data_IF_692268587292
#
_entry.id   IF_692268587292
#
_cell.length_a   1.000
_cell.length_b   1.000
_cell.length_c   1.000
_cell.angle_alpha   90.00
_cell.angle_beta   90.00
_cell.angle_gamma   90.00
#
_symmetry.space_group_name_H-M   'P 1'
#
loop_
_entity.id
_entity.type
_entity.pdbx_description
1 polymer ?
#
# COMPACT_ATOMS: atom_id res chain seq x y z
N UNK A 1 -26.44 54.01 70.42
CA UNK A 1 -27.42 54.03 70.95
C UNK A 1 -27.77 53.51 72.20
N UNK A 2 -27.45 52.22 72.39
CA UNK A 2 -27.49 50.75 73.45
C UNK A 2 -26.71 51.64 74.95
N UNK A 3 -25.68 52.00 74.73
CA UNK A 3 -24.46 52.49 76.06
C UNK A 3 -25.27 53.44 76.75
N UNK A 4 -25.94 54.47 76.00
CA UNK A 4 -26.84 55.68 76.60
C UNK A 4 -27.77 55.28 77.05
N UNK A 5 -28.31 54.35 76.30
CA UNK A 5 -29.60 53.85 77.08
C UNK A 5 -29.89 53.20 78.27
N UNK A 6 -28.95 52.22 78.33
CA UNK A 6 -28.64 51.06 79.31
C UNK A 6 -27.85 52.26 80.89
N UNK A 7 -26.57 53.07 80.54
CA UNK A 7 -26.70 54.48 81.30
C UNK A 7 -28.20 55.18 82.13
N UNK A 8 -28.50 55.64 80.99
CA UNK A 8 -29.77 56.17 81.17
C UNK A 8 -30.69 55.19 82.19
N UNK A 9 -31.07 54.13 81.65
CA UNK A 9 -32.07 52.86 82.82
C UNK A 9 -31.15 52.93 83.84
N UNK A 10 -30.06 52.85 84.04
CA UNK A 10 -29.56 52.67 85.90
C UNK A 10 -29.52 54.22 86.38
N UNK A 11 -29.41 55.00 85.76
CA UNK A 11 -29.22 56.15 86.79
C UNK A 11 -30.73 56.66 86.89
N UNK A 12 -31.77 55.88 86.41
CA UNK A 12 -33.15 56.18 86.75
C UNK A 12 -33.31 55.26 88.11
N UNK A 13 -32.64 54.04 87.94
CA UNK A 13 -33.11 52.86 89.22
C UNK A 13 -32.53 53.69 90.40
N UNK A 14 -31.37 54.17 90.46
CA UNK A 14 -30.00 54.74 91.18
C UNK A 14 -30.93 56.05 91.99
N UNK A 15 -31.60 56.69 91.46
CA UNK A 15 -32.71 57.47 92.35
C UNK A 15 -33.79 56.71 93.46
N UNK A 16 -34.08 55.79 92.89
CA UNK A 16 -34.71 54.90 94.02
C UNK A 16 -33.90 53.91 94.71
N UNK A 17 -32.78 53.59 95.21
CA UNK A 17 -32.04 52.84 96.16
C UNK A 17 -31.56 53.71 96.99
N UNK A 18 -30.94 54.34 96.90
CA UNK A 18 -30.74 55.66 97.96
C UNK A 18 -28.39 54.71 97.72
N UNK A 19 -28.17 54.09 97.09
CA UNK A 19 -26.77 54.30 96.64
C UNK A 19 -25.81 55.07 96.23
N UNK A 20 -24.72 55.19 96.85
CA UNK A 20 -23.39 56.67 96.68
C UNK A 20 -22.95 56.00 94.95
N UNK A 21 -23.06 57.47 94.29
CA UNK A 21 -22.23 56.98 92.61
C UNK A 21 -20.67 56.06 93.02
N UNK A 22 -20.32 56.27 93.92
CA UNK A 22 -18.90 55.57 94.12
C UNK A 22 -19.07 53.76 94.31
N UNK A 23 -19.86 53.88 95.32
CA UNK A 23 -20.19 52.19 95.00
C UNK A 23 -20.76 51.57 93.74
N UNK A 24 -20.96 52.16 93.21
CA UNK A 24 -21.09 51.90 91.46
C UNK A 24 -19.82 51.72 90.36
N UNK A 25 -19.57 52.48 90.83
CA UNK A 25 -17.81 52.63 89.93
C UNK A 25 -16.94 51.59 90.25
N UNK A 26 -16.88 50.96 92.22
CA UNK A 26 -16.58 49.88 92.58
C UNK A 26 -16.87 48.95 91.63
N UNK A 27 -18.19 48.71 92.01
CA UNK A 27 -18.95 47.45 90.83
C UNK A 27 -19.15 47.18 89.38
N UNK A 28 -18.33 48.29 88.63
CA UNK A 28 -17.88 48.76 87.53
C UNK A 28 -16.62 48.11 87.14
N UNK A 29 -15.91 48.25 88.21
CA UNK A 29 -14.00 48.08 88.10
C UNK A 29 -14.74 46.96 88.39
N UNK A 30 -14.86 46.01 89.43
CA UNK A 30 -14.88 44.58 89.62
C UNK A 30 -15.81 44.10 88.29
N UNK A 31 -16.68 44.34 88.01
CA UNK A 31 -17.18 43.74 86.40
C UNK A 31 -16.54 43.65 85.57
N UNK A 32 -15.95 44.76 85.29
CA UNK A 32 -14.51 44.86 84.34
C UNK A 32 -13.37 43.82 84.57
N UNK A 33 -12.93 43.72 85.83
CA UNK A 33 -12.11 42.80 86.12
C UNK A 33 -12.45 41.02 85.77
N UNK A 34 -13.82 41.38 86.32
CA UNK A 34 -14.49 39.05 85.29
C UNK A 34 -14.54 39.41 84.27
N UNK A 35 -15.08 40.18 83.42
CA UNK A 35 -14.89 40.20 82.00
C UNK A 35 -13.87 40.05 81.79
N UNK A 36 -12.87 40.64 82.19
CA UNK A 36 -11.20 40.54 81.39
C UNK A 36 -10.86 38.96 81.78
N UNK A 37 -11.33 38.43 83.09
CA UNK A 37 -10.42 37.47 83.46
C UNK A 37 -11.55 35.93 82.76
N UNK A 38 -12.71 36.24 82.01
CA UNK A 38 -13.66 35.64 81.44
C UNK A 38 -13.20 35.47 79.85
N UNK A 39 -12.57 36.95 79.57
CA UNK A 39 -12.26 36.74 78.03
C UNK A 39 -10.72 36.16 78.04
N UNK A 40 -9.55 36.33 79.11
CA UNK A 40 -8.58 35.25 79.34
C UNK A 40 -8.67 33.84 79.25
N UNK A 41 -9.70 33.43 80.18
CA UNK A 41 -10.37 32.06 80.20
C UNK A 41 -10.84 31.47 79.08
N UNK A 42 -11.04 32.32 78.58
CA UNK A 42 -11.93 31.72 77.13
C UNK A 42 -10.88 31.13 75.91
N UNK A 43 -10.08 32.77 76.09
CA UNK A 43 -8.87 32.32 75.36
C UNK A 43 -7.99 31.65 75.23
N UNK A 44 -7.23 31.06 76.39
CA UNK A 44 -7.10 29.81 77.32
C UNK A 44 -7.19 28.72 76.83
N UNK A 45 -9.06 28.55 76.85
CA UNK A 45 -9.77 27.40 76.79
C UNK A 45 -9.82 26.87 75.15
N UNK A 46 -9.53 27.89 74.43
CA UNK A 46 -10.10 27.91 72.45
C UNK A 46 -8.32 27.50 72.26
N UNK A 47 -7.34 27.94 73.02
CA UNK A 47 -5.88 27.42 72.87
C UNK A 47 -5.65 25.83 73.56
N UNK A 48 -5.98 25.24 74.18
CA UNK A 48 -6.22 24.25 75.24
C UNK A 48 -6.91 22.99 74.47
N UNK A 49 -7.90 23.81 74.37
CA UNK A 49 -8.81 22.66 73.97
C UNK A 49 -8.93 21.80 72.79
N UNK A 50 -7.94 21.98 72.16
CA UNK A 50 -7.00 21.07 71.07
C UNK A 50 -7.98 21.10 69.65
N UNK A 51 -9.22 21.80 69.90
CA UNK A 51 -10.18 21.37 68.63
C UNK A 51 -9.50 22.21 67.46
N UNK A 52 -8.45 22.74 67.09
CA UNK A 52 -8.08 23.73 65.98
C UNK A 52 -7.04 23.16 65.64
N UNK A 53 -6.20 22.02 66.25
CA UNK A 53 -5.64 21.25 65.95
C UNK A 53 -6.06 20.05 65.41
N UNK A 54 -6.83 19.15 66.12
CA UNK A 54 -7.79 18.34 65.32
C UNK A 54 -8.33 18.77 64.29
N UNK A 55 -8.56 19.70 64.18
CA UNK A 55 -9.21 20.28 62.49
C UNK A 55 -8.44 20.56 61.89
N UNK A 56 -7.45 20.96 62.18
CA UNK A 56 -6.38 21.05 60.92
C UNK A 56 -5.85 19.91 60.71
N UNK A 57 -5.40 18.91 61.48
CA UNK A 57 -4.85 17.36 61.30
C UNK A 57 -6.04 17.01 60.57
N UNK A 58 -7.04 16.71 60.96
CA UNK A 58 -7.95 16.16 60.06
C UNK A 58 -8.23 16.61 58.50
N UNK A 59 -8.19 18.23 58.53
CA UNK A 59 -7.85 18.97 57.31
C UNK A 59 -7.11 18.41 56.30
N UNK A 60 -5.95 18.13 56.40
CA UNK A 60 -4.87 17.56 56.00
C UNK A 60 -4.91 16.34 55.36
N UNK A 61 -5.44 15.92 56.62
CA UNK A 61 -5.31 14.08 56.68
C UNK A 61 -6.67 13.93 55.05
N UNK A 62 -7.50 14.77 54.99
CA UNK A 62 -8.80 14.34 54.36
C UNK A 62 -8.00 14.94 53.08
N UNK A 63 -7.41 16.23 52.79
CA UNK A 63 -6.55 16.42 51.51
C UNK A 63 -5.64 15.36 51.26
N UNK A 64 -5.12 14.65 52.33
CA UNK A 64 -3.72 14.19 51.38
C UNK A 64 -4.57 12.42 51.01
N UNK A 65 -5.28 12.24 51.81
CA UNK A 65 -5.64 10.73 51.21
C UNK A 65 -6.55 10.87 50.79
N UNK A 66 -7.78 11.80 50.77
CA UNK A 66 -9.33 11.57 49.73
C UNK A 66 -8.43 12.42 48.35
N UNK A 67 -8.23 13.65 48.60
CA UNK A 67 -8.08 14.46 47.25
C UNK A 67 -6.93 14.11 46.43
N UNK A 68 -5.80 14.08 46.99
CA UNK A 68 -4.65 13.68 46.34
C UNK A 68 -4.67 12.54 45.61
N UNK A 69 -5.10 11.31 46.17
CA UNK A 69 -5.14 10.19 45.52
C UNK A 69 -6.28 9.96 44.59
N UNK A 70 -7.06 10.47 44.89
CA UNK A 70 -8.73 10.58 44.16
C UNK A 70 -7.67 11.31 42.40
N UNK A 71 -7.14 12.35 42.90
CA UNK A 71 -6.42 12.89 41.53
C UNK A 71 -5.75 12.21 41.24
N UNK A 72 -4.25 11.72 41.71
CA UNK A 72 -3.52 10.68 41.40
C UNK A 72 -4.35 9.77 39.93
N UNK A 73 -5.12 9.00 41.03
CA UNK A 73 -5.92 7.55 39.91
C UNK A 73 -6.65 8.51 38.52
N UNK A 74 -7.27 9.60 39.09
CA UNK A 74 -7.71 10.18 37.81
C UNK A 74 -6.96 10.76 36.82
N UNK A 75 -5.64 11.69 36.91
CA UNK A 75 -5.34 11.42 36.07
C UNK A 75 -4.29 10.52 35.26
N UNK A 76 -4.00 9.34 35.88
CA UNK A 76 -3.15 8.29 35.93
C UNK A 76 -4.09 7.85 34.46
N UNK A 77 -5.53 7.16 35.15
CA UNK A 77 -6.51 6.54 34.01
C UNK A 77 -7.00 7.43 32.99
N UNK A 78 -6.75 9.20 32.72
CA UNK A 78 -6.68 10.21 31.90
C UNK A 78 -5.45 9.87 31.06
N UNK A 79 -4.59 9.12 31.52
CA UNK A 79 -3.21 9.06 31.15
C UNK A 79 -3.07 7.79 30.30
N UNK A 80 -3.97 6.37 30.57
CA UNK A 80 -4.28 5.21 29.59
C UNK A 80 -5.01 5.53 28.91
N UNK A 81 -6.27 6.44 29.25
CA UNK A 81 -7.32 6.24 28.20
C UNK A 81 -7.17 7.15 26.70
N UNK A 82 -6.18 8.17 27.40
CA UNK A 82 -5.60 9.14 26.07
C UNK A 82 -4.63 8.10 25.57
N UNK A 83 -3.68 7.23 25.95
CA UNK A 83 -2.46 6.47 25.40
C UNK A 83 -3.36 5.46 24.51
N UNK A 84 -4.31 4.79 25.23
CA UNK A 84 -5.01 4.00 23.95
C UNK A 84 -5.66 4.49 22.97
N UNK A 85 -6.30 6.20 23.43
CA UNK A 85 -6.98 6.26 22.38
C UNK A 85 -6.29 6.87 21.14
N UNK A 86 -4.94 7.10 21.21
CA UNK A 86 -3.87 7.93 20.22
C UNK A 86 -3.03 6.83 19.39
N UNK A 87 -3.17 5.79 20.04
CA UNK A 87 -2.82 3.85 19.94
C UNK A 87 -3.38 3.58 18.80
N UNK A 88 -5.17 3.66 18.83
CA UNK A 88 -5.79 2.71 18.30
C UNK A 88 -6.20 3.78 17.13
N UNK A 89 -6.32 5.36 17.12
CA UNK A 89 -6.42 6.15 15.91
C UNK A 89 -5.27 5.97 15.20
N UNK A 90 -4.14 5.65 15.31
CA UNK A 90 -2.53 5.77 14.63
C UNK A 90 -2.47 4.10 14.05
N UNK A 91 -2.94 3.13 14.57
CA UNK A 91 -3.19 1.98 14.35
C UNK A 91 -4.37 2.06 13.19
N UNK A 92 -5.36 2.07 13.31
CA UNK A 92 -6.46 2.52 12.21
C UNK A 92 -6.11 3.14 11.00
N UNK A 93 -5.63 4.87 11.47
CA UNK A 93 -4.96 5.72 10.19
C UNK A 93 -3.63 4.49 9.22
N UNK A 94 -2.72 4.32 9.84
CA UNK A 94 -1.72 3.44 9.01
C UNK A 94 -2.03 2.42 8.45
N UNK A 95 -3.03 1.48 9.28
CA UNK A 95 -3.63 0.19 8.47
C UNK A 95 -4.38 0.50 7.05
N UNK A 96 -4.98 1.88 7.22
CA UNK A 96 -5.97 2.27 5.85
C UNK A 96 -4.83 3.16 5.17
N UNK A 97 -4.04 4.16 5.45
CA UNK A 97 -3.50 4.47 4.41
C UNK A 97 -2.59 3.47 3.84
N UNK A 98 -2.09 2.27 4.18
CA UNK A 98 -0.91 1.30 3.65
C UNK A 98 -1.81 0.39 3.27
N UNK A 99 -3.44 0.10 3.04
CA UNK A 99 -4.52 -0.55 2.50
C UNK A 99 -4.65 -0.07 0.93
N UNK A 100 -4.88 1.50 1.20
CA UNK A 100 -5.34 2.36 0.29
C UNK A 100 -3.62 2.78 -0.71
N UNK A 101 -3.03 2.90 -0.14
CA UNK A 101 -1.43 2.69 -1.00
C UNK A 101 -1.22 2.16 -1.69
N UNK A 102 -1.53 0.49 -1.61
CA UNK A 102 -0.87 -0.62 -1.98
C UNK A 102 -1.86 -0.88 -3.16
N UNK A 103 -3.62 -0.87 -2.30
CA UNK A 103 -4.16 -1.26 -3.83
C UNK A 103 -4.20 -0.10 -4.60
N UNK A 104 -4.10 0.90 -4.54
CA UNK A 104 -4.08 1.91 -5.80
C UNK A 104 -3.25 1.59 -6.49
N UNK A 105 -1.53 1.63 -5.89
CA UNK A 105 -0.37 1.14 -6.70
C UNK A 105 -0.21 -0.24 -7.41
N UNK A 106 -0.79 -1.00 -7.28
CA UNK A 106 -1.47 -2.64 -7.52
C UNK A 106 -2.27 -2.53 -8.50
N UNK A 107 -3.38 -1.60 -8.40
CA UNK A 107 -3.85 -1.21 -9.25
C UNK A 107 -3.70 -0.70 -10.59
N UNK A 108 -3.19 0.59 -10.69
CA UNK A 108 -2.22 1.56 -11.30
C UNK A 108 -1.20 0.93 -12.36
N UNK A 109 -0.54 -0.26 -11.05
CA UNK A 109 0.57 -0.92 -12.04
C UNK A 109 -0.05 -2.28 -13.21
N UNK A 110 -0.92 -3.11 -12.55
CA UNK A 110 -1.71 -3.75 -13.27
C UNK A 110 -2.35 -3.23 -14.35
N UNK A 111 -2.96 -2.24 -14.13
CA UNK A 111 -3.69 -1.57 -15.52
C UNK A 111 -2.43 -0.94 -16.68
N UNK A 112 -1.59 -0.24 -15.95
CA UNK A 112 -0.61 0.15 -17.21
C UNK A 112 -0.10 -1.62 -17.54
N UNK A 113 0.87 -2.46 -17.01
CA UNK A 113 0.50 -3.07 -17.72
C UNK A 113 -0.04 -4.15 -18.44
N UNK A 114 -1.33 -4.28 -17.94
CA UNK A 114 -2.14 -5.34 -19.14
C UNK A 114 -2.42 -4.09 -20.50
N UNK A 115 -2.57 -2.64 -19.85
CA UNK A 115 -2.89 -1.66 -21.32
C UNK A 115 -1.91 -1.55 -22.16
N UNK A 116 -0.48 -2.07 -21.62
CA UNK A 116 1.18 -1.97 -22.60
C UNK A 116 0.81 -3.54 -23.37
N UNK A 117 0.29 -4.24 -22.22
CA UNK A 117 0.57 -6.06 -23.36
C UNK A 117 -0.48 -5.85 -24.53
N UNK A 118 -1.69 -5.23 -23.98
CA UNK A 118 -2.89 -5.59 -25.20
C UNK A 118 -2.46 -4.11 -26.02
N UNK A 119 -1.68 -3.49 -26.03
CA UNK A 119 -1.52 -2.29 -27.20
C UNK A 119 -0.37 -2.86 -28.06
N UNK A 120 0.75 -3.43 -27.38
CA UNK A 120 1.66 -4.28 -28.21
C UNK A 120 0.93 -5.72 -29.10
N UNK A 121 -0.05 -6.17 -28.20
CA UNK A 121 -0.82 -7.52 -28.86
C UNK A 121 -2.17 -6.62 -30.39
N UNK A 122 -2.44 -5.55 -29.71
CA UNK A 122 -3.57 -4.85 -30.87
C UNK A 122 -2.50 -4.38 -31.81
N UNK A 123 -1.40 -3.36 -31.70
CA UNK A 123 -0.74 -3.11 -33.05
C UNK A 123 -0.05 -4.38 -33.59
N UNK A 124 -0.22 -5.66 -33.14
CA UNK A 124 0.73 -6.36 -33.92
C UNK A 124 -0.53 -7.29 -35.04
N UNK A 125 -1.75 -7.06 -34.39
CA UNK A 125 -3.18 -7.63 -34.89
C UNK A 125 -3.19 -7.13 -35.83
N UNK A 126 -3.83 -5.52 -35.83
CA UNK A 126 -3.74 -4.13 -36.50
C UNK A 126 -2.93 -4.03 -37.76
N UNK A 127 -1.05 -4.51 -37.63
CA UNK A 127 -0.78 -4.72 -39.40
C UNK A 127 -0.71 -5.91 -39.76
N UNK A 128 -2.01 -6.84 -39.27
CA UNK A 128 -1.89 -8.55 -40.07
C UNK A 128 -3.47 -8.24 -40.60
N UNK A 129 -4.48 -7.65 -40.71
CA UNK A 129 -5.62 -7.20 -41.46
C UNK A 129 -5.36 -7.03 -42.81
N UNK A 130 -4.72 -7.90 -43.45
CA UNK A 130 -4.29 -7.94 -44.85
C UNK A 130 -2.53 -7.53 -45.48
N UNK A 131 -2.51 -8.73 -45.70
CA UNK A 131 -1.30 -9.16 -46.00
C UNK A 131 -1.10 -8.67 -47.55
N UNK A 132 0.43 -8.40 -47.81
CA UNK A 132 1.15 -7.34 -49.37
C UNK A 132 1.31 -8.56 -49.85
N UNK A 133 1.16 -9.69 -49.78
CA UNK A 133 1.30 -11.10 -51.20
C UNK A 133 0.54 -11.31 -51.47
N UNK A 134 -0.06 -11.29 -52.95
CA UNK A 134 -0.98 -12.43 -53.05
C UNK A 134 -0.40 -14.39 -54.08
N UNK A 135 0.80 -14.05 -53.73
CA UNK A 135 1.14 -15.16 -54.30
C UNK A 135 3.03 -15.26 -54.11
N UNK A 136 3.19 -16.61 -54.09
CA UNK A 136 4.70 -16.97 -54.21
C UNK A 136 5.83 -16.34 -54.99
N UNK A 137 5.21 -15.60 -56.47
CA UNK A 137 5.64 -15.31 -56.91
C UNK A 137 6.14 -13.45 -56.79
N UNK A 138 5.65 -13.15 -55.96
CA UNK A 138 5.92 -11.64 -55.14
C UNK A 138 6.98 -11.61 -54.69
N UNK A 139 7.53 -12.85 -54.12
CA UNK A 139 8.50 -12.64 -52.97
C UNK A 139 10.09 -12.85 -53.86
N UNK A 140 9.79 -13.53 -55.02
CA UNK A 140 10.76 -13.33 -55.19
C UNK A 140 11.84 -14.46 -55.32
N UNK A 141 11.56 -15.36 -54.90
CA UNK A 141 12.34 -16.44 -54.18
C UNK A 141 13.69 -16.93 -54.75
N UNK A 142 14.65 -16.84 -54.53
CA UNK A 142 16.10 -17.12 -55.29
C UNK A 142 17.44 -18.22 -54.11
N UNK A 143 17.49 -18.95 -54.87
CA UNK A 143 18.54 -19.95 -54.75
C UNK A 143 20.09 -19.49 -54.88
N UNK A 144 20.88 -18.81 -53.89
CA UNK A 144 21.84 -17.89 -53.67
C UNK A 144 22.61 -18.45 -54.06
N UNK A 145 23.18 -19.93 -53.47
CA UNK A 145 24.37 -20.79 -53.52
C UNK A 145 24.48 -21.94 -54.53
N UNK A 146 23.11 -22.01 -55.62
CA UNK A 146 23.26 -22.83 -56.69
C UNK A 146 23.11 -24.33 -55.87
N UNK A 147 23.22 -24.60 -54.55
CA UNK A 147 22.60 -25.88 -53.97
C UNK A 147 21.86 -25.90 -53.43
N UNK A 148 20.99 -25.63 -53.05
CA UNK A 148 19.66 -25.51 -52.53
C UNK A 148 19.37 -25.81 -51.05
N UNK A 149 20.35 -24.58 -50.37
CA UNK A 149 21.05 -24.79 -49.27
C UNK A 149 20.33 -22.71 -48.46
N UNK A 150 20.78 -22.08 -49.25
CA UNK A 150 20.75 -20.34 -49.14
C UNK A 150 20.00 -19.89 -50.24
N UNK A 151 18.83 -19.50 -50.02
CA UNK A 151 17.68 -18.97 -50.05
C UNK A 151 17.78 -17.68 -49.51
N UNK A 152 17.22 -16.63 -50.95
CA UNK A 152 16.80 -15.37 -50.79
C UNK A 152 15.35 -14.61 -50.86
N UNK A 153 14.59 -13.84 -50.38
CA UNK A 153 13.39 -13.19 -50.50
C UNK A 153 13.44 -11.91 -50.53
N UNK A 154 12.30 -11.72 -51.42
CA UNK A 154 11.38 -10.50 -50.72
C UNK A 154 10.77 -9.94 -49.67
N UNK A 155 10.15 -8.95 -48.68
CA UNK A 155 9.34 -9.05 -48.18
C UNK A 155 9.46 -7.44 -48.19
N UNK A 156 8.42 -5.94 -49.12
CA UNK A 156 8.20 -5.21 -48.25
C UNK A 156 9.41 -4.15 -48.72
N UNK A 157 9.81 -4.51 -49.92
CA UNK A 157 11.34 -4.17 -50.25
C UNK A 157 12.64 -4.27 -49.79
N UNK A 158 12.25 -5.33 -48.49
CA UNK A 158 13.67 -5.78 -47.46
C UNK A 158 13.92 -6.92 -48.26
N UNK A 159 14.76 -7.93 -47.87
CA UNK A 159 15.78 -8.98 -48.44
C UNK A 159 15.88 -9.69 -47.11
N UNK A 160 15.29 -11.14 -47.33
CA UNK A 160 15.22 -11.78 -46.26
C UNK A 160 16.06 -13.13 -46.73
N UNK A 161 16.91 -14.04 -45.63
CA UNK A 161 17.75 -15.29 -45.93
C UNK A 161 16.97 -16.39 -45.20
N UNK A 162 16.94 -17.38 -46.03
CA UNK A 162 15.87 -18.38 -45.92
C UNK A 162 17.03 -19.62 -46.11
N UNK A 163 17.20 -20.82 -45.13
CA UNK A 163 18.70 -21.42 -44.81
C UNK A 163 17.61 -23.37 -44.95
N UNK A 164 18.00 -23.66 -45.90
CA UNK A 164 17.50 -25.01 -46.03
C UNK A 164 18.59 -26.06 -45.17
N UNK A 165 17.62 -26.95 -44.41
CA UNK A 165 18.22 -28.05 -43.84
C UNK A 165 17.96 -29.08 -43.82
N UNK A 166 18.35 -30.72 -44.25
CA UNK A 166 17.38 -31.55 -44.09
C UNK A 166 16.22 -31.27 -43.04
N UNK A 167 15.07 -31.37 -43.51
CA UNK A 167 13.97 -31.15 -43.40
C UNK A 167 13.81 -30.36 -42.29
N UNK A 168 14.15 -28.94 -42.20
CA UNK A 168 13.99 -27.48 -41.45
C UNK A 168 14.44 -26.38 -41.95
N UNK A 169 14.06 -25.53 -42.29
CA UNK A 169 13.75 -24.22 -42.66
C UNK A 169 13.86 -23.33 -41.79
N UNK A 170 14.92 -22.25 -41.97
CA UNK A 170 15.29 -21.30 -40.77
C UNK A 170 15.57 -20.05 -41.58
N UNK A 171 14.49 -18.90 -41.39
CA UNK A 171 14.65 -17.73 -41.73
C UNK A 171 14.49 -16.84 -40.96
N UNK A 172 15.94 -15.48 -41.26
CA UNK A 172 16.48 -14.75 -40.52
C UNK A 172 16.00 -13.24 -40.33
N UNK A 173 15.84 -13.11 -39.18
CA UNK A 173 14.48 -11.69 -38.83
C UNK A 173 13.44 -11.57 -38.95
N UNK A 174 12.49 -13.14 -39.12
CA UNK A 174 11.70 -13.80 -39.13
C UNK A 174 10.71 -12.72 -38.40
N UNK A 175 10.80 -12.53 -37.12
CA UNK A 175 10.10 -11.44 -36.62
C UNK A 175 9.05 -10.22 -37.09
N UNK A 176 10.15 -9.80 -37.93
CA UNK A 176 9.65 -8.95 -38.73
C UNK A 176 8.24 -8.59 -39.60
N UNK A 177 7.74 -10.08 -39.88
CA UNK A 177 6.95 -10.46 -40.80
C UNK A 177 5.79 -10.54 -40.05
N UNK A 178 4.64 -10.11 -39.86
CA UNK A 178 3.47 -10.40 -38.77
C UNK A 178 2.32 -10.80 -39.72
N UNK A 179 2.39 -10.73 -40.77
CA UNK A 179 1.27 -10.91 -41.69
C UNK A 179 1.02 -12.54 -41.68
N UNK A 180 -0.09 -13.38 -41.31
CA UNK A 180 -0.24 -14.90 -41.29
C UNK A 180 -0.53 -15.07 -42.47
N UNK A 181 -1.37 -14.43 -43.15
CA UNK A 181 -1.57 -14.78 -44.79
C UNK A 181 -0.26 -14.26 -45.20
N UNK A 182 0.57 -13.23 -45.15
CA UNK A 182 2.05 -13.47 -46.32
C UNK A 182 2.96 -14.73 -45.90
N UNK A 183 3.02 -15.13 -44.04
CA UNK A 183 3.74 -16.22 -44.00
C UNK A 183 3.38 -17.27 -44.63
N UNK A 184 1.95 -18.03 -44.46
CA UNK A 184 1.52 -18.63 -45.34
C UNK A 184 2.10 -19.17 -46.74
N UNK A 185 1.88 -17.43 -47.10
CA UNK A 185 2.62 -17.63 -49.01
C UNK A 185 3.87 -18.08 -49.01
N UNK A 186 4.56 -17.31 -48.26
CA UNK A 186 6.32 -17.80 -47.85
C UNK A 186 6.29 -19.24 -47.31
N UNK A 187 5.64 -19.51 -46.71
CA UNK A 187 5.71 -20.60 -46.19
C UNK A 187 5.30 -22.20 -47.57
N UNK A 188 3.98 -21.99 -48.25
CA UNK A 188 4.41 -22.61 -49.44
C UNK A 188 5.13 -22.65 -50.25
N UNK A 189 5.76 -21.42 -50.71
CA UNK A 189 7.08 -21.23 -51.36
C UNK A 189 8.05 -21.90 -51.41
N UNK A 190 8.26 -21.93 -49.79
CA UNK A 190 9.53 -22.71 -49.58
C UNK A 190 8.92 -24.22 -49.06
N UNK A 191 7.99 -24.70 -49.02
CA UNK A 191 8.25 -26.09 -49.52
C UNK A 191 7.76 -26.46 -50.47
N UNK A 192 7.17 -25.90 -51.62
CA UNK A 192 7.48 -26.23 -53.23
C UNK A 192 9.05 -26.09 -53.71
N UNK A 193 9.81 -25.45 -52.77
CA UNK A 193 11.24 -26.02 -53.02
C UNK A 193 12.09 -27.28 -52.12
N UNK A 194 11.66 -27.18 -50.67
CA UNK A 194 12.03 -28.37 -49.95
C UNK A 194 10.78 -29.17 -49.47
N UNK A 195 10.01 -29.49 -49.34
CA UNK A 195 9.16 -30.34 -48.24
C UNK A 195 9.77 -30.21 -46.59
N UNK A 196 9.43 -30.38 -46.12
CA UNK A 196 9.70 -30.29 -44.74
C UNK A 196 8.81 -31.51 -43.58
N UNK A 197 8.99 -32.36 -43.15
CA UNK A 197 7.75 -33.53 -42.75
C UNK A 197 7.54 -32.59 -41.37
N UNK A 198 7.03 -33.59 -40.79
CA UNK A 198 6.13 -33.26 -39.19
C UNK A 198 6.78 -33.64 -38.57
N UNK A 199 6.60 -33.88 -37.09
CA UNK A 199 6.97 -34.57 -36.08
C UNK A 199 7.35 -35.94 -35.94
N UNK A 200 5.72 -36.79 -36.36
CA UNK A 200 6.25 -38.02 -36.81
C UNK A 200 7.25 -38.63 -37.92
N UNK A 201 7.64 -37.74 -38.83
CA UNK A 201 8.73 -38.09 -39.49
C UNK A 201 8.44 -38.71 -40.57
N UNK A 202 6.65 -38.77 -41.00
CA UNK A 202 6.03 -39.84 -41.95
C UNK A 202 5.27 -38.78 -43.04
N UNK A 203 4.42 -37.52 -42.33
CA UNK A 203 3.62 -36.75 -42.88
C UNK A 203 4.59 -35.33 -43.30
N UNK A 204 4.11 -34.77 -44.27
CA UNK A 204 4.87 -33.52 -44.40
C UNK A 204 3.75 -31.99 -43.78
N UNK A 205 4.18 -30.78 -43.52
CA UNK A 205 4.08 -30.21 -42.97
C UNK A 205 3.12 -29.03 -44.12
N UNK A 206 1.82 -28.52 -43.60
CA UNK A 206 1.54 -27.51 -44.72
C UNK A 206 1.68 -26.11 -44.32
N UNK A 207 2.01 -25.54 -45.11
CA UNK A 207 2.50 -23.55 -45.02
C UNK A 207 1.33 -22.99 -43.68
N UNK A 208 0.18 -23.80 -43.07
CA UNK A 208 -0.45 -22.71 -42.32
C UNK A 208 0.18 -23.32 -41.00
N UNK A 209 0.38 -24.90 -41.15
CA UNK A 209 1.27 -25.40 -39.91
C UNK A 209 2.62 -24.55 -39.31
N UNK A 210 3.31 -24.34 -40.65
CA UNK A 210 4.49 -23.50 -40.59
C UNK A 210 3.85 -22.03 -39.60
N UNK A 211 3.17 -21.44 -40.61
CA UNK A 211 3.04 -20.20 -40.18
C UNK A 211 2.56 -19.79 -38.82
N UNK A 212 1.84 -20.93 -38.42
CA UNK A 212 1.41 -21.04 -36.73
C UNK A 212 2.63 -21.13 -35.84
N UNK A 213 4.00 -22.13 -36.26
CA UNK A 213 4.77 -22.01 -35.41
C UNK A 213 5.59 -20.75 -35.73
N UNK A 214 5.63 -19.86 -37.07
CA UNK A 214 6.07 -18.53 -36.98
C UNK A 214 5.65 -17.80 -35.85
N UNK A 215 4.05 -17.62 -36.05
CA UNK A 215 3.43 -16.69 -35.14
C UNK A 215 4.10 -16.85 -33.59
N UNK A 216 4.09 -18.10 -33.20
CA UNK A 216 4.97 -18.96 -31.98
C UNK A 216 6.26 -17.70 -31.72
N UNK A 217 6.57 -18.06 -32.60
CA UNK A 217 8.52 -17.26 -32.76
C UNK A 217 8.26 -15.44 -32.69
N UNK A 218 7.45 -14.92 -33.16
CA UNK A 218 6.87 -13.95 -33.24
C UNK A 218 6.13 -13.12 -32.59
N UNK A 219 5.38 -13.71 -31.43
CA UNK A 219 4.73 -13.89 -30.16
C UNK A 219 5.92 -13.74 -28.71
N UNK A 220 6.98 -15.10 -29.10
CA UNK A 220 8.08 -14.92 -28.22
C UNK A 220 9.07 -14.17 -28.17
N UNK A 221 9.32 -13.59 -29.72
CA UNK A 221 10.48 -12.22 -29.76
C UNK A 221 9.49 -11.06 -29.27
N UNK A 222 8.47 -10.79 -29.01
CA UNK A 222 7.81 -9.46 -28.42
C UNK A 222 7.49 -9.53 -27.04
N UNK A 223 7.36 -11.27 -26.40
CA UNK A 223 6.73 -11.16 -24.89
C UNK A 223 8.25 -11.36 -23.95
N UNK A 224 9.50 -12.15 -24.46
CA UNK A 224 10.48 -12.40 -24.05
C UNK A 224 11.53 -10.76 -23.91
N UNK A 225 12.05 -10.76 -22.75
CA UNK A 225 12.71 -9.52 -22.17
C UNK A 225 14.07 -9.21 -23.06
N UNK A 226 14.25 -8.45 -23.52
CA UNK A 226 15.41 -7.43 -24.23
C UNK A 226 16.95 -8.32 -23.65
N UNK A 227 17.42 -8.36 -22.67
CA UNK A 227 18.25 -8.77 -21.72
C UNK A 227 18.32 -10.63 -22.01
N UNK A 228 17.41 -11.13 -21.98
CA UNK A 228 17.22 -12.74 -22.33
C UNK A 228 17.63 -13.22 -23.83
N UNK A 229 18.60 -13.78 -23.53
CA UNK A 229 19.13 -14.80 -25.11
C UNK A 229 18.19 -15.44 -25.92
N UNK A 230 17.08 -15.93 -24.85
CA UNK A 230 16.26 -16.63 -25.66
C UNK A 230 15.18 -15.63 -27.06
N UNK A 231 15.22 -14.30 -26.87
CA UNK A 231 14.69 -13.01 -27.54
C UNK A 231 15.22 -13.52 -28.96
N UNK A 232 16.97 -13.39 -28.88
CA UNK A 232 17.50 -13.61 -29.84
C UNK A 232 17.47 -15.05 -30.87
N UNK A 233 16.90 -16.21 -30.15
CA UNK A 233 16.90 -17.27 -31.20
C UNK A 233 15.44 -17.17 -31.43
N UNK A 234 14.44 -16.26 -30.79
CA UNK A 234 12.97 -16.23 -31.16
C UNK A 234 13.03 -15.01 -32.65
N UNK A 235 14.13 -14.42 -32.55
CA UNK A 235 13.89 -13.19 -33.52
C UNK A 235 14.05 -14.14 -35.23
N UNK A 236 14.44 -15.72 -35.05
CA UNK A 236 14.37 -16.18 -36.70
C UNK A 236 14.04 -17.84 -36.32
N UNK A 237 12.68 -17.68 -36.85
CA UNK A 237 12.18 -19.10 -36.94
C UNK A 237 12.72 -19.89 -37.74
N UNK A 238 12.94 -21.42 -37.13
CA UNK A 238 13.82 -22.14 -37.61
C UNK A 238 13.05 -23.75 -37.67
N UNK A 239 11.13 -23.58 -38.03
CA UNK A 239 10.92 -24.88 -38.26
C UNK A 239 11.45 -26.12 -38.16
N UNK A 240 11.19 -26.71 -36.64
CA UNK A 240 11.76 -27.48 -36.07
C UNK A 240 10.84 -28.62 -36.53
N UNK A 241 10.57 -29.78 -36.79
CA UNK A 241 9.92 -30.87 -37.14
C UNK A 241 9.40 -30.92 -35.27
N UNK A 242 10.33 -31.23 -34.33
CA UNK A 242 9.60 -31.29 -32.74
C UNK A 242 8.68 -29.95 -32.26
N UNK A 243 8.79 -28.89 -32.80
CA UNK A 243 7.96 -27.84 -32.37
C UNK A 243 6.84 -27.89 -33.31
N UNK A 244 6.27 -28.70 -33.83
CA UNK A 244 5.21 -28.60 -34.64
C UNK A 244 3.79 -28.47 -34.00
N UNK A 245 2.74 -27.75 -34.17
CA UNK A 245 1.58 -27.83 -32.98
C UNK A 245 2.00 -27.78 -31.50
N UNK A 246 3.39 -26.74 -31.20
CA UNK A 246 3.52 -26.54 -29.91
C UNK A 246 2.44 -25.23 -29.81
N UNK A 247 1.75 -25.01 -28.54
CA UNK A 247 1.53 -23.97 -27.54
C UNK A 247 2.80 -22.80 -27.68
N UNK A 248 2.46 -21.88 -27.29
CA UNK A 248 3.64 -20.71 -26.52
C UNK A 248 4.24 -20.94 -25.21
N UNK A 249 3.01 -21.89 -24.30
CA UNK A 249 3.64 -22.50 -23.44
C UNK A 249 4.24 -23.39 -22.93
N UNK A 250 4.26 -24.33 -24.22
CA UNK A 250 5.03 -25.42 -24.18
C UNK A 250 6.42 -25.15 -25.12
N UNK A 251 6.57 -24.11 -25.85
CA UNK A 251 7.53 -23.38 -26.65
C UNK A 251 8.26 -22.97 -25.44
N UNK A 252 8.00 -22.08 -25.24
CA UNK A 252 8.83 -21.37 -23.91
C UNK A 252 9.27 -22.05 -22.56
N UNK A 253 8.43 -23.17 -22.29
CA UNK A 253 9.08 -24.23 -21.32
C UNK A 253 10.17 -25.19 -22.16
N UNK A 254 10.05 -25.55 -23.19
CA UNK A 254 10.88 -26.46 -24.02
C UNK A 254 12.28 -25.44 -24.09
N UNK A 255 12.51 -24.22 -24.02
CA UNK A 255 13.43 -23.44 -24.43
C UNK A 255 14.06 -22.86 -22.85
N UNK A 256 13.18 -22.51 -22.31
CA UNK A 256 14.07 -22.38 -20.53
C UNK A 256 13.79 -23.31 -19.07
N UNK A 257 13.17 -24.53 -19.54
CA UNK A 257 13.01 -25.31 -18.69
C UNK A 257 11.70 -25.21 -17.73
N UNK A 258 10.98 -23.72 -17.81
CA UNK A 258 10.29 -23.32 -16.97
C UNK A 258 9.08 -22.74 -17.59
N UNK A 259 7.70 -22.99 -16.27
CA UNK A 259 6.32 -22.83 -16.77
C UNK A 259 6.13 -21.28 -17.27
N UNK A 260 5.22 -20.78 -18.58
CA UNK A 260 5.62 -19.42 -18.59
C UNK A 260 4.69 -18.88 -17.65
N UNK A 261 5.83 -17.30 -17.16
CA UNK A 261 4.93 -16.67 -15.79
C UNK A 261 4.52 -15.53 -16.45
N UNK A 262 3.85 -15.11 -16.81
CA UNK A 262 3.21 -13.41 -16.28
C UNK A 262 4.05 -12.66 -16.19
N UNK A 263 4.51 -12.98 -14.69
CA UNK A 263 5.54 -12.04 -14.03
C UNK A 263 7.16 -11.55 -14.72
N UNK A 264 7.52 -12.68 -15.69
CA UNK A 264 8.84 -12.70 -16.38
C UNK A 264 8.17 -11.65 -17.51
N UNK A 265 6.90 -12.10 -18.37
CA UNK A 265 6.76 -10.96 -19.37
C UNK A 265 6.67 -9.97 -18.96
N UNK A 266 5.92 -9.13 -17.61
CA UNK A 266 5.78 -7.81 -17.30
C UNK A 266 7.00 -7.30 -16.19
N UNK A 267 8.28 -8.15 -16.18
CA UNK A 267 8.77 -7.27 -15.87
C UNK A 267 9.24 -7.09 -13.92
N UNK A 268 8.26 -7.73 -13.38
CA UNK A 268 7.78 -7.68 -11.90
C UNK A 268 9.17 -8.99 -11.25
N UNK A 269 10.78 -7.92 -10.99
CA UNK A 269 11.16 -8.67 -9.64
C UNK A 269 10.54 -7.98 -8.28
#
# INVERSE_FOLDING_TARGET
>A
MKKRVVIAALAMAFVMSGCSLNDYNEGLDEANELVSGVVDAVGELANESGALSEIKDNVKDSINEEVTESVKETVREAGKQAAGAVTDSVKDAASKALSDATSKAVTDAASQAVSDVASQALSAAEDSEGGILSSAEDIELTNTDGKGKNYSFKYDGQEYTAIYTTDNWKIKNSYKILSETDQIIICQALIDEHPVHGKDMVSFRTAEDMAYEWQIHNMAYVFIRDDDDLKNHAKDVDFDPEDQGMTMEEFYKSRTGKDLDIGDILGDN
#
